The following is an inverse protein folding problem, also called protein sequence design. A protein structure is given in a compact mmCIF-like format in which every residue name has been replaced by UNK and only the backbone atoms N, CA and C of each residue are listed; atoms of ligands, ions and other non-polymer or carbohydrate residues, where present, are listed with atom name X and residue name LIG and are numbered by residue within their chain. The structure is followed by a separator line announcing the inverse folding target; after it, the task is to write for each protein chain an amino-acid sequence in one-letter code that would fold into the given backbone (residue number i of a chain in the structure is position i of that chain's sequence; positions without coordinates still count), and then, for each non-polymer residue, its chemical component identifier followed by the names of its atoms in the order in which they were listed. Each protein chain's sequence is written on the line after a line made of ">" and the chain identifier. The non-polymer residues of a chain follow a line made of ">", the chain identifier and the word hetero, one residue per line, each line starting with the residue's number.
data_IF_356164368694
#
_entry.id   IF_356164368694
#
_cell.length_a   1.000
_cell.length_b   1.000
_cell.length_c   1.000
_cell.angle_alpha   90.00
_cell.angle_beta   90.00
_cell.angle_gamma   90.00
#
_symmetry.space_group_name_H-M   'P 1'
#
loop_
_entity.id
_entity.type
_entity.pdbx_description
1 polymer ?
#
# COMPACT_ATOMS: atom_id res chain seq x y z
N UNK A 1 -13.28 -29.49 -18.77
CA UNK A 1 -11.99 -29.40 -18.77
C UNK A 1 -11.70 -27.77 -19.41
N UNK A 2 -12.09 -27.97 -20.28
CA UNK A 2 -11.94 -26.92 -21.74
C UNK A 2 -12.35 -25.60 -20.91
N UNK A 3 -13.84 -25.80 -20.59
CA UNK A 3 -14.64 -24.77 -20.71
C UNK A 3 -14.12 -24.00 -19.06
N UNK A 4 -13.12 -24.47 -17.87
CA UNK A 4 -13.10 -24.43 -16.89
C UNK A 4 -11.84 -23.11 -17.10
N UNK A 5 -11.08 -24.05 -17.73
CA UNK A 5 -9.50 -23.03 -18.15
C UNK A 5 -9.84 -21.99 -19.05
N UNK A 6 -10.88 -21.59 -19.92
CA UNK A 6 -11.74 -20.48 -20.28
C UNK A 6 -11.79 -19.62 -19.48
N UNK A 7 -12.87 -20.03 -18.71
CA UNK A 7 -12.99 -19.17 -17.25
C UNK A 7 -12.15 -18.17 -16.62
N UNK A 8 -11.14 -19.01 -16.32
CA UNK A 8 -9.86 -18.86 -15.89
C UNK A 8 -9.02 -17.65 -16.43
N UNK A 9 -8.91 -17.99 -17.45
CA UNK A 9 -8.01 -17.23 -18.58
C UNK A 9 -9.09 -15.96 -18.79
N UNK A 10 -10.10 -15.62 -19.09
CA UNK A 10 -10.52 -14.42 -18.78
C UNK A 10 -10.76 -13.27 -17.67
N UNK A 11 -11.45 -14.00 -16.60
CA UNK A 11 -10.89 -13.49 -14.97
C UNK A 11 -9.69 -13.26 -15.06
N UNK A 12 -8.72 -14.03 -15.29
CA UNK A 12 -6.80 -13.61 -14.95
C UNK A 12 -7.25 -12.37 -15.48
N UNK A 13 -6.81 -12.19 -17.24
CA UNK A 13 -6.94 -10.92 -17.68
C UNK A 13 -7.75 -9.38 -16.93
N UNK A 14 -9.20 -10.10 -16.42
CA UNK A 14 -10.09 -8.63 -16.18
C UNK A 14 -8.93 -8.32 -15.09
N UNK A 15 -8.69 -9.42 -13.85
CA UNK A 15 -8.32 -9.07 -12.88
C UNK A 15 -7.03 -8.62 -12.87
N UNK A 16 -5.91 -8.52 -13.44
CA UNK A 16 -4.19 -8.07 -14.09
C UNK A 16 -4.61 -6.53 -14.52
N UNK A 17 -5.96 -6.45 -15.24
CA UNK A 17 -6.16 -4.83 -15.18
C UNK A 17 -6.85 -4.26 -14.34
N UNK A 18 -7.53 -4.70 -13.70
CA UNK A 18 -8.26 -4.19 -12.48
C UNK A 18 -7.07 -3.79 -11.47
N UNK A 19 -5.88 -4.50 -11.22
CA UNK A 19 -4.39 -4.37 -10.35
C UNK A 19 -3.71 -3.45 -10.88
N UNK A 20 -3.49 -3.50 -12.60
CA UNK A 20 -3.08 -1.99 -13.32
C UNK A 20 -3.95 -0.54 -12.61
N UNK A 21 -5.38 -0.73 -12.84
CA UNK A 21 -5.91 0.48 -12.60
C UNK A 21 -5.88 1.17 -11.01
N UNK A 22 -6.33 -0.12 -10.28
CA UNK A 22 -5.89 -0.13 -8.87
C UNK A 22 -5.07 0.65 -8.01
N UNK A 23 -3.71 0.32 -8.89
CA UNK A 23 -2.46 1.25 -9.10
C UNK A 23 -2.41 2.49 -8.91
N UNK A 24 -3.10 3.21 -9.92
CA UNK A 24 -3.69 4.49 -10.09
C UNK A 24 -4.44 5.12 -9.03
N UNK A 25 -5.33 4.23 -8.38
CA UNK A 25 -6.00 5.00 -7.48
C UNK A 25 -5.08 5.04 -5.87
N UNK A 26 -4.25 4.11 -5.54
CA UNK A 26 -3.72 4.41 -4.66
C UNK A 26 -2.08 5.21 -4.78
N UNK A 27 -1.93 5.74 -5.78
CA UNK A 27 -1.03 7.04 -6.29
C UNK A 27 -1.33 8.27 -6.07
N UNK A 28 -2.89 8.39 -6.12
CA UNK A 28 -3.70 9.35 -6.06
C UNK A 28 -3.19 10.59 -5.16
N UNK A 29 -3.31 10.28 -3.63
CA UNK A 29 -3.30 11.04 -2.75
C UNK A 29 -1.80 11.81 -2.91
N UNK A 30 -0.64 10.78 -2.92
CA UNK A 30 0.48 11.56 -2.92
C UNK A 30 0.74 12.11 -4.50
N UNK A 31 0.28 11.88 -5.41
CA UNK A 31 0.56 12.96 -6.53
C UNK A 31 -0.28 14.29 -6.47
N UNK A 32 -1.69 14.10 -6.20
CA UNK A 32 -2.46 15.17 -6.51
C UNK A 32 -2.13 16.64 -5.07
N UNK A 33 -1.60 15.94 -4.25
CA UNK A 33 -1.69 16.26 -2.93
C UNK A 33 -1.67 18.00 -2.75
N UNK A 34 -0.28 18.19 -3.56
CA UNK A 34 0.02 19.80 -4.31
C UNK A 34 -1.39 20.76 -4.64
N UNK A 35 -2.08 20.58 -5.54
CA UNK A 35 -3.24 20.76 -6.00
C UNK A 35 -4.34 20.63 -5.13
N UNK A 36 -4.53 20.19 -4.87
CA UNK A 36 -5.89 19.40 -3.60
C UNK A 36 -5.47 20.50 -2.26
N UNK A 37 -3.94 21.00 -2.01
CA UNK A 37 -4.28 21.70 -0.68
C UNK A 37 -4.14 22.98 -1.20
N UNK A 38 -3.97 23.15 -2.03
CA UNK A 38 -3.80 25.13 -2.93
C UNK A 38 -5.58 24.80 -3.21
N UNK A 39 -6.24 24.24 -3.61
CA UNK A 39 -7.62 24.45 -4.39
C UNK A 39 -8.14 24.67 -2.57
N UNK A 40 -8.29 23.73 -1.53
CA UNK A 40 -9.06 24.22 -0.46
C UNK A 40 -7.86 25.04 0.53
N UNK A 41 -6.94 25.42 0.44
CA UNK A 41 -6.07 25.92 1.11
C UNK A 41 -6.01 25.41 2.63
N UNK A 42 -5.63 24.34 2.64
CA UNK A 42 -5.41 23.09 3.36
C UNK A 42 -3.59 23.68 4.15
N UNK A 43 -4.03 23.91 5.45
CA UNK A 43 -2.56 23.83 6.35
C UNK A 43 -3.06 23.14 7.30
N UNK A 44 -1.61 23.28 8.25
CA UNK A 44 -1.09 22.44 9.15
C UNK A 44 -1.87 20.59 9.49
N UNK A 45 -2.30 20.15 10.31
CA UNK A 45 -2.77 19.03 10.75
C UNK A 45 -4.04 18.74 9.65
N UNK A 46 -4.55 19.46 8.90
CA UNK A 46 -5.82 19.12 7.78
C UNK A 46 -5.36 19.10 6.77
N UNK A 47 -3.69 18.93 6.35
CA UNK A 47 -3.03 18.31 5.19
C UNK A 47 -2.60 17.00 5.37
N UNK A 48 -2.14 16.76 6.71
CA UNK A 48 -1.70 15.66 6.99
C UNK A 48 -2.89 14.84 6.96
N UNK A 49 -4.18 14.92 7.47
CA UNK A 49 -5.23 14.18 7.61
C UNK A 49 -5.93 13.78 6.42
N UNK A 50 -5.88 14.90 5.13
CA UNK A 50 -6.41 14.84 3.88
C UNK A 50 -5.16 13.54 3.06
N UNK A 51 -4.08 13.21 3.38
CA UNK A 51 -3.04 12.69 3.35
C UNK A 51 -3.46 11.07 3.89
N UNK A 52 -4.03 10.63 5.09
CA UNK A 52 -4.06 9.78 5.65
C UNK A 52 -5.55 9.39 5.63
N UNK A 53 -6.53 9.75 4.73
CA UNK A 53 -7.90 9.49 4.20
C UNK A 53 -7.91 8.06 3.87
N UNK A 54 -7.32 8.09 2.60
CA UNK A 54 -7.11 6.68 1.97
C UNK A 54 -6.54 5.30 2.63
N UNK A 55 -5.66 5.74 3.66
CA UNK A 55 -5.28 4.64 4.73
C UNK A 55 -5.72 4.13 5.56
N UNK A 56 -6.99 5.41 6.25
CA UNK A 56 -7.81 5.38 7.12
C UNK A 56 -8.89 4.47 6.30
N UNK A 57 -9.35 4.30 5.08
CA UNK A 57 -10.66 3.36 4.26
C UNK A 57 -9.85 1.71 4.02
N UNK A 58 -8.49 2.15 4.30
CA UNK A 58 -7.79 0.55 3.80
C UNK A 58 -8.02 -0.13 5.43
N UNK A 59 -8.07 0.64 6.52
CA UNK A 59 -7.87 -0.07 8.03
C UNK A 59 -9.51 -0.24 8.30
N UNK A 60 -10.59 0.69 7.73
CA UNK A 60 -12.01 0.49 8.08
C UNK A 60 -12.32 -1.01 6.98
N UNK A 61 -12.09 -1.12 6.07
CA UNK A 61 -11.93 -2.33 5.39
C UNK A 61 -11.66 -3.89 5.50
N UNK A 62 -10.63 -3.52 6.56
CA UNK A 62 -10.07 -4.74 7.11
C UNK A 62 -10.78 -5.23 8.26
N UNK A 63 -11.63 -4.09 9.07
CA UNK A 63 -12.47 -4.43 10.11
C UNK A 63 -13.65 -4.57 9.70
N UNK A 64 -14.58 -4.36 9.09
CA UNK A 64 -15.60 -4.15 8.46
C UNK A 64 -15.92 -5.80 7.11
N UNK A 65 -14.61 -6.45 6.86
CA UNK A 65 -14.70 -7.44 5.70
C UNK A 65 -15.14 -8.90 6.25
N UNK A 66 -15.25 -9.49 7.91
CA UNK A 66 -15.65 -10.21 7.92
C UNK A 66 -17.44 -10.02 7.58
N UNK A 67 -17.80 -8.81 7.81
CA UNK A 67 -19.33 -9.35 7.76
C UNK A 67 -19.49 -10.12 6.21
N UNK A 68 -18.55 -9.41 5.42
CA UNK A 68 -19.33 -9.81 3.62
C UNK A 68 -18.58 -11.33 3.61
N UNK A 69 -17.42 -11.36 4.15
CA UNK A 69 -16.78 -12.70 4.28
C UNK A 69 -17.56 -14.19 4.39
N UNK A 70 -17.84 -15.61 3.58
CA UNK A 70 -18.66 -16.33 3.04
C UNK A 70 -20.35 -15.58 3.03
N UNK A 71 -20.68 -14.57 2.43
CA UNK A 71 -21.78 -14.36 2.48
C UNK A 71 -21.91 -13.86 0.70
N UNK A 72 -21.16 -13.21 0.64
CA UNK A 72 -20.59 -12.64 -0.60
C UNK A 72 -19.72 -13.45 -1.60
N UNK A 73 -20.29 -13.38 -2.98
CA UNK A 73 -19.03 -13.93 -3.76
C UNK A 73 -18.11 -13.10 -4.21
N UNK A 74 -16.77 -13.94 -4.36
CA UNK A 74 -15.35 -13.01 -4.90
C UNK A 74 -15.94 -11.80 -5.78
N UNK A 75 -15.97 -12.38 -7.19
CA UNK A 75 -16.82 -11.48 -7.87
C UNK A 75 -17.61 -10.14 -7.74
N UNK A 76 -18.77 -10.57 -7.09
CA UNK A 76 -19.49 -9.48 -6.76
C UNK A 76 -18.59 -8.63 -5.67
N UNK A 77 -17.56 -8.91 -5.35
CA UNK A 77 -16.95 -7.98 -3.94
C UNK A 77 -16.15 -7.12 -4.37
N UNK A 78 -15.70 -7.70 -5.70
CA UNK A 78 -14.68 -6.98 -6.59
C UNK A 78 -15.35 -5.73 -7.62
N UNK A 79 -16.36 -6.17 -8.29
CA UNK A 79 -17.43 -5.39 -8.44
C UNK A 79 -17.87 -3.96 -7.61
N UNK A 80 -18.42 -4.69 -6.60
CA UNK A 80 -18.82 -3.86 -5.24
C UNK A 80 -17.16 -2.76 -5.24
N UNK A 81 -16.38 -3.52 -4.96
CA UNK A 81 -15.25 -2.29 -4.80
C UNK A 81 -14.76 -1.27 -5.93
N UNK A 82 -14.43 -2.12 -7.02
CA UNK A 82 -13.87 -1.09 -8.20
C UNK A 82 -15.11 -0.09 -8.53
N UNK A 83 -16.65 -0.43 -8.33
CA UNK A 83 -17.54 0.25 -8.43
C UNK A 83 -17.57 1.82 -7.32
N UNK A 84 -17.53 0.94 -6.26
CA UNK A 84 -17.07 1.76 -5.00
C UNK A 84 -16.11 3.19 -5.34
N UNK A 85 -15.17 2.61 -5.58
CA UNK A 85 -13.82 3.19 -6.05
C UNK A 85 -14.43 4.42 -7.57
N UNK A 86 -14.65 3.57 -8.37
CA UNK A 86 -15.09 4.97 -9.33
C UNK A 86 -16.35 6.13 -8.78
N UNK A 87 -17.37 5.57 -8.27
CA UNK A 87 -18.17 6.75 -7.81
C UNK A 87 -17.46 7.70 -7.00
N UNK A 88 -16.55 7.03 -5.90
CA UNK A 88 -16.14 7.89 -5.19
C UNK A 88 -14.64 8.85 -5.70
N UNK A 89 -13.97 8.90 -6.48
CA UNK A 89 -13.48 9.34 -7.52
C UNK A 89 -14.18 10.28 -8.12
N UNK A 90 -15.60 10.00 -8.65
CA UNK A 90 -16.25 10.88 -9.71
C UNK A 90 -17.06 12.11 -8.13
N UNK A 91 -17.40 11.57 -7.22
CA UNK A 91 -17.33 12.43 -5.96
C UNK A 91 -16.58 13.77 -5.53
N UNK A 92 -15.11 12.85 -5.77
CA UNK A 92 -14.20 13.67 -5.53
C UNK A 92 -13.86 14.64 -6.13
N UNK A 93 -14.00 14.50 -7.76
CA UNK A 93 -13.88 15.39 -8.68
C UNK A 93 -14.59 16.48 -8.38
N UNK A 94 -15.74 16.41 -8.30
CA UNK A 94 -16.96 17.17 -7.89
C UNK A 94 -17.19 17.87 -6.70
N UNK A 95 -16.37 17.60 -5.60
CA UNK A 95 -16.02 17.71 -4.17
C UNK A 95 -16.36 19.49 -4.29
N UNK A 96 -17.15 19.57 -3.53
CA UNK A 96 -17.20 21.30 -3.25
C UNK A 96 -16.37 21.78 -2.12
N UNK A 97 -16.20 21.35 -1.27
CA UNK A 97 -15.23 21.39 -0.23
C UNK A 97 -14.30 19.83 0.12
N UNK A 98 -13.84 20.55 1.57
CA UNK A 98 -12.19 19.94 1.74
C UNK A 98 -12.87 18.52 2.66
N UNK A 99 -14.16 18.48 3.38
CA UNK A 99 -14.88 17.64 3.66
C UNK A 99 -15.56 16.34 2.93
N UNK A 100 -16.39 17.40 1.93
CA UNK A 100 -16.81 15.87 0.97
C UNK A 100 -15.71 15.19 0.37
N UNK A 101 -14.60 16.11 -0.52
CA UNK A 101 -13.01 15.44 -0.82
C UNK A 101 -12.57 14.27 0.43
N UNK A 102 -12.26 14.37 1.58
CA UNK A 102 -12.13 13.78 2.92
C UNK A 102 -12.54 12.26 2.60
N UNK A 103 -14.28 12.65 3.02
CA UNK A 103 -14.91 11.42 3.03
C UNK A 103 -15.04 10.69 1.78
N UNK A 104 -14.58 11.04 0.06
CA UNK A 104 -14.71 10.33 -0.96
C UNK A 104 -13.64 9.67 -0.69
N UNK A 105 -12.15 9.74 -0.13
CA UNK A 105 -11.24 9.77 -0.84
C UNK A 105 -11.24 7.94 0.55
N UNK A 106 -11.86 8.75 2.10
CA UNK A 106 -11.61 7.30 3.09
C UNK A 106 -12.91 6.60 2.53
N UNK A 107 -14.41 6.42 1.78
CA UNK A 107 -14.75 5.27 1.19
C UNK A 107 -14.22 4.86 0.20
N UNK A 108 -13.16 5.64 -0.75
CA UNK A 108 -12.41 4.69 -1.90
C UNK A 108 -11.33 4.07 -1.81
N UNK A 109 -10.76 4.32 -0.18
CA UNK A 109 -9.76 3.63 0.46
C UNK A 109 -10.42 2.46 1.19
N UNK A 110 -11.85 2.61 1.32
CA UNK A 110 -12.31 0.87 1.71
C UNK A 110 -12.74 0.41 0.56
N UNK A 111 -12.86 0.47 -0.69
CA UNK A 111 -13.29 -0.22 -1.83
C UNK A 111 -11.69 -0.53 -2.11
N UNK A 112 -10.69 0.33 -2.15
CA UNK A 112 -9.05 -0.59 -2.47
C UNK A 112 -8.96 -1.75 -1.38
N UNK A 113 -8.86 -1.48 0.40
CA UNK A 113 -8.79 -2.27 0.54
C UNK A 113 -9.82 -4.13 0.58
N UNK A 114 -11.15 -3.92 0.28
CA UNK A 114 -11.49 -5.28 -0.30
C UNK A 114 -10.97 -5.30 -1.45
N UNK A 115 -11.05 -4.50 -2.87
CA UNK A 115 -10.26 -5.04 -3.84
C UNK A 115 -9.44 -5.75 -3.80
N UNK A 116 -7.69 -5.72 -3.12
CA UNK A 116 -6.84 -5.84 -3.10
C UNK A 116 -6.75 -7.28 -2.13
N UNK A 117 -7.62 -7.88 -1.29
CA UNK A 117 -8.03 -9.25 -0.76
C UNK A 117 -8.44 -9.99 -2.03
N UNK A 118 -9.58 -9.56 -2.29
CA UNK A 118 -10.09 -10.31 -3.30
C UNK A 118 -9.99 -10.44 -5.04
N UNK A 119 -8.84 -9.70 -5.44
CA UNK A 119 -8.09 -9.91 -6.41
C UNK A 119 -7.20 -10.76 -6.09
N UNK A 120 -6.40 -10.80 -5.22
CA UNK A 120 -5.42 -11.64 -4.58
C UNK A 120 -5.98 -12.76 -4.51
N UNK A 121 -7.24 -13.52 -3.44
CA UNK A 121 -8.13 -14.81 -3.87
C UNK A 121 -8.51 -14.77 -4.93
N UNK A 122 -8.77 -14.03 -5.54
CA UNK A 122 -9.63 -14.51 -7.02
C UNK A 122 -8.39 -15.55 -8.06
N UNK A 123 -7.15 -14.94 -8.09
CA UNK A 123 -6.43 -15.47 -8.68
C UNK A 123 -5.86 -16.41 -7.91
N UNK A 124 -5.57 -16.86 -6.91
CA UNK A 124 -5.32 -18.36 -6.59
C UNK A 124 -6.68 -19.11 -6.97
N UNK A 125 -7.57 -18.96 -7.09
CA UNK A 125 -9.04 -19.80 -6.99
C UNK A 125 -8.87 -20.37 -8.25
N UNK A 126 -8.66 -19.29 -9.75
CA UNK A 126 -7.83 -18.93 -10.90
C UNK A 126 -7.17 -20.15 -11.34
N UNK A 127 -6.23 -20.13 -10.22
CA UNK A 127 -4.90 -20.99 -10.63
C UNK A 127 -4.77 -21.70 -9.60
N UNK A 128 -4.82 -22.36 -8.57
CA UNK A 128 -4.57 -23.34 -7.44
C UNK A 128 -3.32 -24.13 -7.78
N UNK A 129 -3.03 -24.25 -8.78
CA UNK A 129 -1.54 -25.16 -8.70
C UNK A 129 -0.51 -24.30 -9.04
N UNK A 130 -0.35 -23.20 -9.39
CA UNK A 130 0.30 -22.31 -10.08
C UNK A 130 0.21 -20.95 -9.59
N UNK A 131 -0.34 -20.71 -8.58
CA UNK A 131 -1.18 -19.86 -7.46
C UNK A 131 0.10 -18.42 -7.64
N UNK A 132 1.72 -18.81 -6.63
CA UNK A 132 2.59 -18.38 -6.58
C UNK A 132 3.21 -17.90 -8.21
N UNK A 133 3.07 -17.60 -9.07
CA UNK A 133 3.45 -17.51 -10.68
C UNK A 133 2.54 -16.31 -10.74
N UNK A 134 0.92 -16.68 -10.71
CA UNK A 134 0.17 -15.96 -11.14
C UNK A 134 -0.05 -14.71 -10.16
N UNK A 135 -0.19 -14.80 -8.80
CA UNK A 135 0.14 -13.54 -7.63
C UNK A 135 1.47 -12.96 -8.51
N UNK A 136 2.67 -13.20 -8.55
CA UNK A 136 3.61 -12.99 -9.03
C UNK A 136 3.51 -12.03 -10.31
N UNK A 137 2.83 -12.24 -11.11
CA UNK A 137 2.48 -11.52 -12.16
C UNK A 137 1.16 -10.64 -11.55
N UNK A 138 0.29 -10.75 -11.04
CA UNK A 138 -0.71 -9.85 -10.56
C UNK A 138 -0.02 -8.64 -10.16
N UNK A 139 1.14 -8.68 -9.03
CA UNK A 139 1.85 -7.78 -8.21
C UNK A 139 2.63 -7.43 -8.70
N UNK A 140 3.21 -7.97 -10.41
CA UNK A 140 4.21 -7.17 -11.09
C UNK A 140 3.31 -6.26 -11.99
N UNK A 141 2.35 -6.79 -12.22
CA UNK A 141 1.23 -5.47 -13.64
C UNK A 141 1.22 -4.66 -12.32
N UNK A 142 0.62 -4.70 -11.17
CA UNK A 142 0.10 -3.87 -10.47
C UNK A 142 1.70 -3.04 -9.94
N UNK A 143 3.04 -3.23 -10.02
CA UNK A 143 4.45 -2.71 -9.98
C UNK A 143 4.28 -1.69 -11.13
N UNK A 144 4.48 -2.28 -12.52
CA UNK A 144 3.81 -1.44 -13.72
C UNK A 144 2.43 -0.43 -13.58
N UNK A 145 1.83 -0.45 -13.09
CA UNK A 145 0.83 0.85 -13.03
C UNK A 145 1.24 1.54 -11.79
N UNK A 146 1.60 1.46 -11.04
CA UNK A 146 2.94 2.09 -9.59
C UNK A 146 3.94 3.02 -10.60
N UNK A 147 4.10 2.56 -11.13
CA UNK A 147 5.62 3.18 -11.82
C UNK A 147 4.58 4.20 -13.18
N UNK A 148 3.95 3.72 -13.79
CA UNK A 148 3.24 4.91 -14.92
C UNK A 148 2.36 5.70 -14.16
N UNK A 149 1.88 5.34 -13.32
CA UNK A 149 0.69 6.48 -12.05
C UNK A 149 0.98 7.45 -11.87
N UNK A 150 2.52 8.06 -11.60
CA UNK A 150 2.45 9.27 -11.01
C UNK A 150 3.03 10.22 -12.19
N UNK A 151 3.30 9.63 -13.45
CA UNK A 151 3.62 10.19 -14.66
C UNK A 151 2.95 10.82 -15.32
N UNK A 152 1.34 9.71 -15.51
CA UNK A 152 0.51 9.76 -16.28
C UNK A 152 -0.06 11.32 -15.60
N UNK A 153 -0.59 10.71 -14.50
CA UNK A 153 -1.37 12.00 -13.74
C UNK A 153 -0.21 12.96 -13.55
N UNK A 154 0.94 13.45 -13.29
CA UNK A 154 1.59 14.57 -13.64
C UNK A 154 1.28 15.25 -15.30
N UNK A 155 1.44 14.17 -16.33
CA UNK A 155 1.08 14.74 -17.40
C UNK A 155 -0.10 15.34 -17.92
N UNK A 156 -1.30 14.79 -17.15
CA UNK A 156 -2.89 15.31 -17.50
C UNK A 156 -2.99 16.09 -16.24
N UNK A 157 -2.29 16.43 -15.27
CA UNK A 157 -2.12 17.73 -14.68
C UNK A 157 -1.39 18.98 -15.47
N UNK A 158 -0.63 18.89 -16.11
CA UNK A 158 -0.21 19.44 -17.25
C UNK A 158 -1.06 20.46 -17.66
N UNK A 159 -2.00 19.32 -18.31
CA UNK A 159 -2.94 19.49 -19.42
C UNK A 159 -4.35 20.29 -19.06
N UNK A 160 -4.85 20.15 -17.24
CA UNK A 160 -5.51 19.91 -17.10
C UNK A 160 -5.93 20.12 -15.40
N UNK A 161 -7.05 20.36 -14.68
CA UNK A 161 -7.26 20.16 -13.22
C UNK A 161 -7.15 18.83 -13.26
N UNK A 162 -6.79 18.60 -11.39
CA UNK A 162 -6.79 17.23 -10.72
C UNK A 162 -8.16 16.77 -10.37
N UNK A 163 -9.01 17.50 -10.82
CA UNK A 163 -10.53 17.20 -10.93
C UNK A 163 -10.79 16.31 -12.40
N UNK A 164 -10.28 16.38 -13.10
CA UNK A 164 -10.30 15.23 -14.54
C UNK A 164 -9.31 14.23 -14.54
N UNK A 165 -8.20 14.04 -13.58
CA UNK A 165 -7.38 13.32 -13.44
C UNK A 165 -8.48 12.40 -12.47
N UNK A 166 -9.15 12.88 -11.47
CA UNK A 166 -9.81 11.89 -10.56
C UNK A 166 -11.15 10.54 -11.93
N UNK A 167 -11.16 12.35 -12.56
CA UNK A 167 -13.18 11.16 -13.75
C UNK A 167 -11.58 10.27 -14.84
N UNK A 168 -10.74 10.66 -15.04
CA UNK A 168 -9.82 9.69 -16.01
C UNK A 168 -9.77 8.23 -15.14
N UNK A 169 -9.35 8.39 -14.17
CA UNK A 169 -9.27 7.61 -13.40
C UNK A 169 -10.55 6.78 -13.06
N UNK A 170 -11.48 7.27 -12.75
CA UNK A 170 -12.68 6.85 -12.40
C UNK A 170 -13.42 6.09 -13.94
N UNK A 171 -12.66 6.90 -14.64
CA UNK A 171 -13.38 5.62 -16.24
C UNK A 171 -12.36 4.72 -16.74
N UNK A 172 -11.23 4.73 -16.10
CA UNK A 172 -10.39 3.65 -16.35
C UNK A 172 -10.60 2.53 -15.32
N UNK A 173 -10.95 2.63 -13.99
CA UNK A 173 -11.54 1.65 -13.02
C UNK A 173 -12.83 1.01 -13.75
N UNK A 174 -13.93 2.12 -14.20
CA UNK A 174 -14.84 1.17 -14.73
C UNK A 174 -14.87 0.30 -15.71
N UNK A 175 -13.92 0.65 -17.16
CA UNK A 175 -13.40 0.00 -18.02
C UNK A 175 -13.11 -1.90 -17.27
N UNK A 176 -12.38 -1.86 -16.29
CA UNK A 176 -11.82 -2.97 -15.49
C UNK A 176 -13.15 -3.70 -14.82
N UNK A 177 -13.94 -3.07 -14.49
CA UNK A 177 -15.12 -3.72 -13.68
C UNK A 177 -16.14 -4.23 -15.00
N UNK A 178 -16.11 -3.56 -15.77
CA UNK A 178 -17.12 -3.97 -17.21
C UNK A 178 -16.37 -5.30 -17.45
N UNK A 179 -14.80 -5.11 -17.77
CA UNK A 179 -14.07 -6.80 -18.19
C UNK A 179 -14.54 -7.79 -16.94
N UNK A 180 -14.32 -7.02 -15.89
CA UNK A 180 -14.57 -8.52 -14.36
C UNK A 180 -16.05 -8.96 -14.63
N UNK A 181 -16.69 -7.74 -14.95
CA UNK A 181 -18.61 -8.21 -15.00
C UNK A 181 -18.41 -9.00 -16.46
N UNK A 182 -18.10 -8.79 -17.25
CA UNK A 182 -18.33 -9.73 -18.75
C UNK A 182 -17.78 -11.28 -18.35
N UNK A 183 -16.23 -11.32 -17.94
CA UNK A 183 -15.79 -12.13 -17.81
C UNK A 183 -16.19 -13.06 -16.73
N UNK A 184 -16.89 -12.53 -15.23
CA UNK A 184 -17.35 -13.62 -14.34
C UNK A 184 -19.00 -13.90 -14.48
N UNK A 185 -19.79 -13.00 -14.87
CA UNK A 185 -21.42 -12.97 -14.96
C UNK A 185 -21.74 -14.43 -15.22
N UNK A 186 -21.25 -15.39 -15.40
CA UNK A 186 -21.73 -16.69 -15.67
C UNK A 186 -21.82 -17.93 -14.26
N UNK A 187 -23.19 -18.52 -14.37
CA UNK A 187 -23.00 -19.97 -12.92
C UNK A 187 -21.89 -20.05 -13.15
N UNK A 188 -21.18 -20.34 -14.12
CA UNK A 188 -20.18 -21.51 -13.75
C UNK A 188 -19.14 -20.42 -12.94
N UNK A 189 -18.95 -19.21 -13.21
CA UNK A 189 -18.00 -18.43 -12.50
C UNK A 189 -18.72 -18.66 -10.88
N UNK A 190 -19.47 -18.34 -11.02
CA UNK A 190 -20.03 -18.29 -9.77
C UNK A 190 -19.94 -19.36 -8.67
N UNK A 191 -19.90 -20.60 -9.37
CA UNK A 191 -19.28 -22.02 -9.00
C UNK A 191 -17.96 -22.04 -8.70
N UNK A 192 -16.90 -21.50 -9.27
CA UNK A 192 -15.51 -21.30 -9.52
C UNK A 192 -15.15 -20.84 -8.38
N UNK A 193 -15.53 -19.21 -8.00
CA UNK A 193 -15.55 -17.88 -7.28
C UNK A 193 -16.27 -17.61 -6.08
N UNK A 194 -16.85 -18.81 -5.58
CA UNK A 194 -17.83 -18.74 -4.60
C UNK A 194 -17.49 -18.43 -3.28
N UNK A 195 -18.45 -18.25 -2.25
CA UNK A 195 -18.14 -17.70 -1.11
C UNK A 195 -16.71 -18.36 -0.34
N UNK A 196 -16.17 -17.72 0.27
CA UNK A 196 -14.47 -17.40 0.91
C UNK A 196 -15.18 -18.21 1.60
N UNK A 197 -14.45 -19.83 2.27
CA UNK A 197 -14.59 -20.14 3.18
C UNK A 197 -13.32 -20.01 4.40
N UNK A 198 -13.09 -19.11 4.50
CA UNK A 198 -11.85 -18.39 5.99
C UNK A 198 -12.48 -18.84 7.06
N UNK A 199 -11.45 -19.19 7.91
CA UNK A 199 -11.85 -19.67 9.34
C UNK A 199 -11.93 -18.11 9.65
N UNK A 200 -13.25 -17.90 10.57
CA UNK A 200 -13.51 -16.65 11.60
C UNK A 200 -12.47 -16.50 12.69
N UNK A 201 -12.09 -15.32 12.66
CA UNK A 201 -10.51 -15.07 13.76
C UNK A 201 -11.66 -15.24 14.88
N UNK A 202 -11.11 -15.65 15.91
CA UNK A 202 -11.77 -15.47 17.40
C UNK A 202 -11.08 -14.66 17.86
N UNK A 203 -11.52 -13.94 19.60
CA UNK A 203 -10.82 -12.89 20.04
C UNK A 203 -9.66 -14.13 21.12
N UNK A 204 -10.12 -15.46 21.48
CA UNK A 204 -8.67 -16.00 21.75
C UNK A 204 -7.82 -16.77 21.01
N UNK A 205 -7.90 -16.53 19.95
CA UNK A 205 -6.77 -16.69 18.60
C UNK A 205 -5.89 -15.40 18.73
N UNK A 206 -6.48 -13.83 18.94
CA UNK A 206 -5.84 -13.11 19.30
C UNK A 206 -5.46 -12.31 19.66
N UNK A 207 -5.79 -12.84 21.37
CA UNK A 207 -5.27 -12.74 22.33
C UNK A 207 -4.14 -13.77 22.83
N UNK A 208 -4.19 -14.76 21.97
CA UNK A 208 -2.95 -15.95 22.30
C UNK A 208 -1.46 -15.15 21.53
N UNK A 209 -1.89 -15.12 20.17
CA UNK A 209 -0.92 -14.04 19.23
C UNK A 209 0.16 -13.10 20.15
N UNK A 210 -1.18 -12.00 20.98
CA UNK A 210 -0.52 -11.05 20.96
C UNK A 210 -0.03 -11.01 22.66
N UNK A 211 -0.11 -12.10 23.54
CA UNK A 211 0.95 -11.97 24.41
C UNK A 211 2.06 -12.51 23.87
N UNK A 212 2.81 -12.50 22.75
CA UNK A 212 3.62 -13.13 22.73
C UNK A 212 4.94 -12.17 22.26
N UNK A 213 5.87 -11.68 23.28
CA UNK A 213 6.87 -10.61 23.18
C UNK A 213 7.46 -10.66 21.88
N UNK A 214 7.75 -11.70 21.25
CA UNK A 214 8.38 -11.95 19.75
C UNK A 214 6.99 -11.13 18.57
N UNK A 215 6.05 -11.53 18.54
CA UNK A 215 5.02 -11.25 17.65
C UNK A 215 4.84 -9.35 18.01
N UNK A 216 4.76 -8.99 19.42
CA UNK A 216 4.57 -7.63 19.70
C UNK A 216 5.96 -6.91 18.86
N UNK A 217 7.09 -7.56 19.33
CA UNK A 217 8.52 -6.45 17.97
C UNK A 217 8.06 -6.51 17.07
N UNK A 218 7.78 -8.21 16.27
CA UNK A 218 7.51 -7.76 14.70
C UNK A 218 6.58 -7.08 14.22
N UNK A 219 5.51 -7.28 15.07
CA UNK A 219 4.36 -5.87 14.79
C UNK A 219 4.92 -4.66 14.85
N UNK A 220 5.66 -4.21 16.25
CA UNK A 220 6.43 -3.08 16.03
C UNK A 220 7.51 -2.57 15.10
N UNK A 221 8.00 -3.70 14.03
CA UNK A 221 9.01 -4.13 13.08
C UNK A 221 7.87 -3.41 11.94
N UNK A 222 6.97 -4.13 11.53
CA UNK A 222 5.58 -3.87 10.76
C UNK A 222 5.16 -2.81 10.68
N UNK A 223 5.08 -2.01 11.85
CA UNK A 223 4.78 -0.65 11.98
C UNK A 223 5.44 0.69 11.86
N UNK A 224 6.79 0.64 12.34
CA UNK A 224 7.68 1.17 12.09
C UNK A 224 7.89 1.14 10.03
N UNK A 225 8.39 0.21 10.08
CA UNK A 225 8.72 0.01 8.35
C UNK A 225 7.35 0.33 7.47
N UNK A 226 6.53 0.23 7.70
CA UNK A 226 5.35 1.22 6.98
C UNK A 226 5.02 2.54 7.19
N UNK A 227 5.34 3.04 8.72
CA UNK A 227 5.43 4.63 8.63
C UNK A 227 6.26 4.75 7.76
N UNK A 228 7.66 4.82 7.94
CA UNK A 228 9.23 4.85 7.17
C UNK A 228 8.66 5.24 5.86
N UNK A 229 7.95 4.18 5.25
CA UNK A 229 7.83 4.00 3.76
C UNK A 229 6.49 4.82 3.44
N UNK A 230 5.42 5.08 3.62
CA UNK A 230 4.32 5.83 3.85
C UNK A 230 4.71 7.47 3.89
N UNK A 231 5.60 7.64 5.16
CA UNK A 231 6.15 9.03 5.18
C UNK A 231 6.65 9.48 4.11
N UNK A 232 7.56 8.67 3.52
CA UNK A 232 8.15 8.99 2.38
C UNK A 232 7.53 9.20 1.32
N UNK A 233 6.45 7.96 0.68
CA UNK A 233 5.88 8.14 -0.20
C UNK A 233 4.41 9.21 -0.33
N UNK A 234 4.06 9.00 1.28
CA UNK A 234 2.81 10.54 0.90
C UNK A 234 3.29 12.02 0.88
N UNK A 235 4.84 12.03 1.28
CA UNK A 235 5.17 13.55 1.30
C UNK A 235 6.51 14.08 0.34
N UNK A 236 7.13 12.94 -0.04
CA UNK A 236 8.12 13.66 -1.45
C UNK A 236 8.18 14.19 -2.18
N UNK A 237 6.26 14.47 -2.93
CA UNK A 237 5.89 15.53 -3.51
C UNK A 237 5.57 16.74 -3.33
N UNK A 238 5.03 16.86 -1.88
CA UNK A 238 5.13 18.11 -1.13
C UNK A 238 6.33 18.76 -0.47
N UNK A 239 7.31 17.56 0.35
CA UNK A 239 8.52 18.52 0.02
C UNK A 239 9.72 18.91 -1.02
N UNK A 240 9.34 18.36 -2.37
CA UNK A 240 9.96 18.91 -3.31
C UNK A 240 9.33 20.49 -3.67
N UNK A 241 7.87 20.33 -3.62
CA UNK A 241 7.40 21.96 -3.47
C UNK A 241 7.83 22.72 -3.09
N UNK A 242 7.64 22.46 -1.75
CA UNK A 242 7.95 23.31 -0.70
C UNK A 242 9.90 23.73 0.22
N UNK A 243 10.31 22.51 -0.26
CA UNK A 243 12.17 23.25 -0.04
C UNK A 243 12.43 23.68 -1.21
N UNK A 244 12.28 22.82 -2.33
CA UNK A 244 13.21 22.81 -3.90
C UNK A 244 12.72 23.79 -4.49
N UNK A 245 11.04 24.11 -4.69
CA UNK A 245 10.19 24.91 -6.30
C UNK A 245 10.54 23.87 -7.12
N UNK A 246 10.24 22.36 -6.79
CA UNK A 246 10.06 21.16 -8.03
C UNK A 246 8.97 20.04 -8.00
N UNK A 247 8.46 20.41 -8.00
CA UNK A 247 6.78 19.97 -7.72
C UNK A 247 6.56 18.60 -9.06
N UNK A 248 7.28 19.59 -10.32
CA UNK A 248 7.18 17.95 -11.35
C UNK A 248 8.53 16.99 -10.79
N UNK A 249 9.51 16.94 -10.26
CA UNK A 249 10.22 15.76 -9.72
C UNK A 249 9.77 15.55 -8.55
N UNK A 250 8.85 15.85 -8.01
CA UNK A 250 8.32 14.71 -7.11
C UNK A 250 7.29 13.85 -7.70
N UNK A 251 6.79 13.82 -8.54
CA UNK A 251 6.09 12.71 -9.28
C UNK A 251 7.16 11.68 -9.66
N UNK A 252 8.51 12.33 -10.33
CA UNK A 252 9.66 11.53 -10.85
C UNK A 252 10.29 10.66 -9.61
N UNK A 253 9.92 11.35 -8.46
CA UNK A 253 10.92 10.65 -7.31
C UNK A 253 10.21 9.17 -7.23
N UNK A 254 8.33 9.40 -7.06
CA UNK A 254 7.70 8.41 -6.55
C UNK A 254 7.83 7.39 -7.66
N UNK A 255 7.95 7.85 -9.01
CA UNK A 255 8.20 6.79 -9.95
C UNK A 255 9.75 5.73 -10.29
N UNK A 256 10.88 6.54 -9.59
CA UNK A 256 11.88 5.61 -9.48
C UNK A 256 11.94 5.20 -8.62
N UNK A 257 11.60 5.56 -7.23
CA UNK A 257 11.17 4.60 -6.17
C UNK A 257 10.58 3.60 -6.55
N UNK A 258 9.17 3.42 -7.34
CA UNK A 258 8.66 2.63 -7.46
C UNK A 258 9.28 1.33 -8.54
N UNK A 259 10.10 1.57 -9.40
CA UNK A 259 11.33 0.65 -10.11
C UNK A 259 12.30 0.46 -9.35
N UNK A 260 12.97 1.12 -8.46
CA UNK A 260 13.94 0.66 -7.69
C UNK A 260 13.44 0.01 -6.41
N UNK A 261 11.91 -0.40 -6.46
CA UNK A 261 11.59 -1.06 -5.11
C UNK A 261 11.11 -2.38 -5.56
N UNK A 262 10.40 -2.40 -6.82
CA UNK A 262 10.17 -3.49 -8.01
C UNK A 262 11.47 -4.55 -8.12
N UNK A 263 12.29 -3.58 -8.60
CA UNK A 263 13.54 -4.41 -8.67
C UNK A 263 14.51 -5.06 -7.74
N UNK A 264 14.00 -4.58 -6.31
CA UNK A 264 14.47 -4.89 -5.07
C UNK A 264 13.30 -6.27 -4.53
N UNK A 265 12.21 -6.66 -5.21
CA UNK A 265 11.57 -7.59 -4.52
C UNK A 265 11.80 -9.07 -5.37
N UNK A 266 12.83 -8.80 -6.24
CA UNK A 266 13.08 -9.58 -7.57
C UNK A 266 14.45 -10.20 -6.85
N UNK A 267 15.34 -9.18 -6.37
CA UNK A 267 16.60 -9.35 -6.08
C UNK A 267 16.72 -9.68 -4.48
N UNK A 268 16.01 -9.27 -3.42
CA UNK A 268 15.65 -9.85 -1.86
C UNK A 268 15.64 -10.84 -1.71
N UNK A 269 15.04 -12.01 -2.82
CA UNK A 269 14.62 -13.12 -2.06
C UNK A 269 16.13 -13.98 -2.40
N UNK A 270 16.63 -13.59 -3.71
CA UNK A 270 18.48 -14.13 -3.75
C UNK A 270 19.18 -13.85 -3.36
N UNK A 271 19.30 -13.22 -1.85
CA UNK A 271 20.48 -12.76 -1.02
C UNK A 271 20.13 -14.22 -0.53
N UNK A 272 21.10 -14.63 0.04
CA UNK A 272 20.62 -15.85 1.28
C UNK A 272 20.95 -15.11 2.83
N UNK A 273 20.66 -14.22 3.03
CA UNK A 273 20.41 -13.31 4.33
C UNK A 273 19.36 -13.58 5.01
N UNK A 274 18.82 -13.69 6.22
CA UNK A 274 18.10 -13.88 6.87
C UNK A 274 17.05 -12.60 7.28
N UNK A 275 15.91 -12.63 6.93
CA UNK A 275 14.57 -11.63 6.47
C UNK A 275 14.83 -9.90 7.57
N UNK A 276 14.79 -10.41 8.72
CA UNK A 276 15.05 -9.41 9.76
C UNK A 276 16.18 -8.78 9.76
N UNK A 277 17.29 -9.65 9.01
CA UNK A 277 19.17 -9.16 8.68
C UNK A 277 18.92 -7.54 7.48
N UNK A 278 17.99 -8.45 6.86
CA UNK A 278 17.36 -7.61 5.61
C UNK A 278 16.89 -5.78 5.49
N UNK A 279 15.82 -6.48 6.56
CA UNK A 279 14.63 -5.14 6.62
C UNK A 279 15.29 -4.32 7.82
N UNK A 280 16.63 -4.74 9.18
CA UNK A 280 17.24 -3.91 9.21
C UNK A 280 18.22 -3.61 8.71
N UNK A 281 19.27 -4.01 8.21
CA UNK A 281 20.40 -3.12 7.03
C UNK A 281 19.40 -2.46 6.03
N UNK A 282 18.17 -2.76 5.50
CA UNK A 282 17.02 -1.80 4.56
C UNK A 282 16.78 -0.53 5.08
N UNK A 283 16.06 -0.59 6.47
CA UNK A 283 16.02 0.31 7.44
C UNK A 283 16.95 1.39 7.74
N UNK A 284 18.23 1.03 7.74
CA UNK A 284 19.17 1.79 7.96
C UNK A 284 19.78 2.63 6.97
N UNK A 285 20.22 1.72 5.85
CA UNK A 285 20.48 2.74 5.10
C UNK A 285 19.23 3.23 4.44
N UNK A 286 18.29 3.27 4.36
CA UNK A 286 17.01 4.02 3.59
C UNK A 286 17.10 5.67 4.48
N UNK A 287 16.73 5.07 5.85
CA UNK A 287 17.63 5.81 6.77
C UNK A 287 18.97 7.35 6.64
N UNK A 288 19.87 6.53 6.00
CA UNK A 288 21.21 7.26 5.95
C UNK A 288 20.30 8.45 4.56
N UNK A 289 19.67 7.58 3.18
CA UNK A 289 19.54 8.04 2.33
C UNK A 289 18.66 9.57 2.03
N UNK A 290 17.63 8.84 3.40
CA UNK A 290 16.84 10.43 2.99
C UNK A 290 17.31 11.24 4.32
N UNK A 291 18.53 11.08 4.75
CA UNK A 291 18.87 12.26 5.60
C UNK A 291 19.86 12.49 4.84
N UNK A 292 21.17 11.91 3.99
CA UNK A 292 21.43 12.95 2.69
C UNK A 292 21.14 14.01 1.82
N UNK A 293 19.87 12.86 1.57
CA UNK A 293 19.06 13.81 0.50
C UNK A 293 18.49 15.18 0.94
N UNK A 294 18.16 14.99 2.02
CA UNK A 294 17.33 16.51 3.28
C UNK A 294 18.93 17.47 3.03
N UNK A 295 19.70 16.42 3.63
CA UNK A 295 20.97 17.58 3.82
C UNK A 295 21.84 18.42 2.39
N UNK A 296 21.59 17.42 1.26
CA UNK A 296 22.41 18.17 0.71
C UNK A 296 21.53 19.42 0.00
N UNK A 297 20.52 20.04 0.18
CA UNK A 297 19.63 20.94 -0.55
C UNK A 297 19.28 20.60 -1.88
N UNK A 298 19.42 19.77 -2.26
CA UNK A 298 19.25 19.70 -3.90
C UNK A 298 18.28 18.79 -4.31
N UNK A 299 17.14 18.77 -5.23
CA UNK A 299 16.14 18.41 -5.57
C UNK A 299 16.85 16.73 -6.43
N UNK A 300 18.11 17.29 -6.75
CA UNK A 300 18.25 15.94 -7.91
C UNK A 300 18.83 14.82 -7.36
N UNK A 301 19.70 15.27 -5.57
CA UNK A 301 20.51 14.25 -5.02
C UNK A 301 19.26 13.53 -4.05
N UNK A 302 18.18 14.58 -4.32
CA UNK A 302 16.73 13.86 -3.12
C UNK A 302 16.14 13.09 -4.20
N UNK A 303 16.12 13.07 -5.41
CA UNK A 303 15.85 11.66 -5.93
C UNK A 303 16.32 10.80 -6.47
N UNK A 304 17.62 10.92 -6.57
CA UNK A 304 19.05 9.76 -6.45
C UNK A 304 18.59 9.12 -5.32
N UNK A 305 18.25 9.64 -4.15
CA UNK A 305 18.20 9.20 -2.80
C UNK A 305 16.97 8.14 -2.53
N UNK A 306 15.70 8.78 -2.85
CA UNK A 306 14.56 8.43 -2.97
C UNK A 306 14.41 7.27 -3.64
N UNK A 307 15.25 7.12 -4.89
CA UNK A 307 15.55 5.71 -5.97
C UNK A 307 16.16 4.25 -4.87
N UNK A 308 17.45 4.71 -4.14
CA UNK A 308 17.85 4.22 -3.48
C UNK A 308 17.14 3.70 -2.04
N UNK A 309 16.14 4.29 -1.95
CA UNK A 309 15.27 4.10 -0.60
C UNK A 309 14.99 2.88 -0.88
N UNK A 310 13.58 3.11 -2.18
CA UNK A 310 12.74 2.31 -2.91
C UNK A 310 13.86 1.25 -3.37
N UNK A 311 14.83 0.87 -3.51
CA UNK A 311 16.02 0.01 -3.67
C UNK A 311 15.91 -0.93 -2.16
N UNK A 312 16.06 -0.25 -0.87
CA UNK A 312 15.83 -0.74 0.13
C UNK A 312 15.23 -0.88 0.90
N UNK A 313 13.67 -1.10 0.04
CA UNK A 313 12.39 -1.02 1.02
C UNK A 313 11.78 -1.63 0.73
N UNK A 314 11.86 -1.99 -0.70
CA UNK A 314 10.88 -3.16 -1.70
C UNK A 314 10.51 -4.17 -0.89
N UNK A 315 11.17 -5.03 0.04
CA UNK A 315 10.88 -6.36 0.60
C UNK A 315 10.56 -6.19 1.56
N UNK A 316 10.58 -5.03 2.34
CA UNK A 316 9.90 -5.00 3.90
C UNK A 316 8.67 -5.34 4.21
N UNK A 317 7.59 -5.19 3.27
CA UNK A 317 5.77 -5.63 3.50
C UNK A 317 6.18 -7.77 3.26
N UNK A 318 6.42 -7.84 2.77
CA UNK A 318 6.84 -9.45 2.68
C UNK A 318 7.34 -10.54 3.44
N UNK A 319 8.65 -9.79 3.64
CA UNK A 319 9.32 -10.18 4.53
C UNK A 319 8.61 -10.01 5.89
N UNK A 320 8.25 -9.07 6.91
CA UNK A 320 7.63 -8.80 7.72
C UNK A 320 6.58 -9.68 7.91
N UNK A 321 5.58 -10.04 6.93
CA UNK A 321 4.11 -10.45 6.62
C UNK A 321 4.55 -12.24 6.93
N UNK A 322 5.71 -12.97 6.05
CA UNK A 322 6.50 -13.92 6.07
C UNK A 322 6.78 -13.93 7.61
N UNK A 323 7.78 -13.20 8.48
CA UNK A 323 8.21 -13.21 9.65
C UNK A 323 7.24 -13.27 10.37
N UNK A 324 6.37 -12.98 10.66
CA UNK A 324 5.63 -12.35 11.04
C UNK A 324 4.15 -14.29 11.01
N UNK A 325 4.13 -14.84 10.36
CA UNK A 325 3.62 -15.84 9.88
C UNK A 325 4.33 -17.32 10.58
N UNK A 326 5.59 -17.43 10.26
CA UNK A 326 6.82 -18.17 11.07
C UNK A 326 6.69 -18.51 12.28
N UNK A 327 6.19 -17.40 13.60
CA UNK A 327 6.02 -17.17 14.31
C UNK A 327 5.18 -17.83 14.83
N UNK A 328 3.75 -17.94 14.62
CA UNK A 328 2.34 -18.64 14.62
C UNK A 328 1.77 -19.76 13.72
N UNK A 329 2.32 -20.98 14.48
CA UNK A 329 1.85 -21.80 13.40
C UNK A 329 0.05 -22.45 13.42
N UNK A 330 -0.33 -21.68 14.01
CA UNK A 330 -1.78 -22.05 14.42
C UNK A 330 -2.90 -21.14 13.10
N UNK A 331 -2.81 -20.02 12.84
CA UNK A 331 -3.78 -19.37 11.82
C UNK A 331 -2.94 -18.32 10.99
N UNK A 332 -2.42 -18.35 9.83
CA UNK A 332 -1.48 -17.84 8.46
C UNK A 332 -2.78 -16.19 8.37
N UNK A 333 -3.97 -16.48 8.09
CA UNK A 333 -5.08 -15.39 7.77
C UNK A 333 -4.99 -14.58 8.82
N UNK A 334 -5.22 -14.83 10.50
CA UNK A 334 -4.90 -13.71 11.45
C UNK A 334 -4.03 -13.26 11.90
N UNK A 335 -2.38 -13.72 11.41
CA UNK A 335 -1.19 -13.32 11.78
C UNK A 335 -1.12 -12.38 10.58
N UNK A 336 -1.77 -12.45 8.77
CA UNK A 336 -1.61 -11.29 8.01
C UNK A 336 -2.33 -10.25 8.22
N UNK A 337 -3.62 -10.36 8.79
CA UNK A 337 -4.96 -9.27 9.10
C UNK A 337 -4.68 -8.78 10.13
N UNK A 338 -3.58 -8.96 11.55
CA UNK A 338 -3.14 -8.38 12.38
C UNK A 338 -2.10 -7.36 12.23
N UNK A 339 -0.85 -7.80 11.50
CA UNK A 339 0.17 -7.47 10.70
C UNK A 339 -0.69 -6.22 9.38
N UNK A 340 -1.41 -6.23 8.87
CA UNK A 340 -1.56 -5.06 7.83
C UNK A 340 -2.77 -4.26 8.64
N UNK A 341 -3.58 -4.61 9.82
CA UNK A 341 -4.10 -3.53 10.34
C UNK A 341 -3.38 -2.69 11.37
N UNK A 342 -2.25 -3.17 12.58
CA UNK A 342 -1.19 -2.74 12.55
C UNK A 342 -0.54 -1.43 11.66
N UNK A 343 0.48 -2.05 10.32
CA UNK A 343 0.93 -1.37 9.68
C UNK A 343 -0.14 0.03 8.79
N UNK A 344 -1.37 -0.50 8.79
CA UNK A 344 -2.90 0.10 8.43
C UNK A 344 -3.18 1.46 9.82
N UNK A 345 -2.22 0.94 10.78
CA UNK A 345 -2.64 2.63 12.14
C UNK A 345 -1.77 3.34 11.25
N UNK A 346 -0.30 2.70 11.27
CA UNK A 346 1.02 3.35 11.02
C UNK A 346 0.54 4.43 9.91
N UNK A 347 0.20 3.75 8.43
CA UNK A 347 -0.16 4.55 7.47
C UNK A 347 -0.90 5.68 7.77
N UNK A 348 -1.83 5.37 8.83
CA UNK A 348 -2.62 6.73 9.00
C UNK A 348 -2.31 8.11 9.72
N UNK A 349 -1.37 7.41 10.95
CA UNK A 349 -0.88 8.79 12.08
C UNK A 349 0.67 8.83 11.02
N UNK A 350 1.61 8.67 10.24
CA UNK A 350 2.55 9.45 9.85
C UNK A 350 2.14 10.71 9.09
N UNK A 351 1.32 10.53 7.79
CA UNK A 351 1.13 12.10 7.35
C UNK A 351 0.81 12.71 8.32
N UNK A 352 -0.16 12.95 9.32
CA UNK A 352 -0.99 14.12 10.26
C UNK A 352 0.86 14.09 11.19
N UNK A 353 1.67 13.66 11.33
CA UNK A 353 2.59 13.56 12.47
C UNK A 353 3.40 14.42 11.41
N UNK A 354 4.14 14.11 10.24
CA UNK A 354 5.16 15.15 8.98
C UNK A 354 4.18 16.38 8.89
N UNK A 355 3.19 16.14 8.29
CA UNK A 355 2.22 17.68 8.50
C UNK A 355 2.27 18.70 9.59
N UNK A 356 2.09 18.10 11.31
CA UNK A 356 2.04 18.87 12.35
C UNK A 356 3.84 19.67 12.57
N UNK A 357 4.87 18.65 12.18
CA UNK A 357 6.07 18.75 12.36
C UNK A 357 6.64 20.55 11.38
N UNK A 358 5.98 19.91 10.41
CA UNK A 358 6.03 20.98 9.21
C UNK A 358 5.88 21.77 9.47
N UNK A 359 4.74 22.17 10.34
CA UNK A 359 4.04 23.91 10.43
C UNK A 359 4.54 24.18 11.64
N UNK A 360 5.04 23.34 12.79
CA UNK A 360 5.73 23.96 14.15
C UNK A 360 7.41 23.94 13.84
N UNK A 361 8.08 23.32 12.88
CA UNK A 361 9.31 23.33 12.90
C UNK A 361 10.09 23.82 11.78
N UNK A 362 9.51 22.57 10.09
CA UNK A 362 10.11 23.17 9.28
C UNK A 362 9.87 21.92 8.44
N UNK A 363 9.76 22.47 7.09
CA UNK A 363 9.47 21.44 5.93
C UNK A 363 10.65 20.37 6.24
N UNK A 364 11.57 20.35 6.22
CA UNK A 364 13.29 19.84 6.64
C UNK A 364 13.01 18.47 7.11
N UNK A 365 12.54 18.77 8.78
CA UNK A 365 11.57 18.36 10.42
C UNK A 365 10.66 17.39 9.70
N UNK A 366 10.07 18.06 9.24
CA UNK A 366 8.54 16.87 8.59
C UNK A 366 9.32 16.27 8.09
N UNK A 367 9.75 15.93 6.81
CA UNK A 367 10.69 15.11 5.99
C UNK A 367 11.46 14.05 6.26
N UNK A 368 12.25 14.39 7.32
CA UNK A 368 13.26 13.60 8.54
C UNK A 368 12.90 12.62 9.38
N UNK A 369 11.09 12.76 9.72
CA UNK A 369 10.72 12.00 11.08
C UNK A 369 10.46 10.53 10.29
N UNK A 370 10.43 10.04 8.92
CA UNK A 370 10.60 8.80 8.87
C UNK A 370 11.91 8.23 8.97
N UNK A 371 13.55 9.12 9.40
CA UNK A 371 14.22 8.08 9.76
C UNK A 371 14.17 7.84 10.90
N UNK A 372 13.46 8.30 12.25
CA UNK A 372 13.06 7.90 13.56
C UNK A 372 12.13 6.36 13.57
N UNK A 373 11.46 6.53 12.61
CA UNK A 373 10.58 5.08 12.26
C UNK A 373 11.62 4.17 11.60
N UNK A 374 12.63 4.41 10.61
CA UNK A 374 13.54 3.19 10.30
C UNK A 374 14.41 3.12 11.06
N UNK A 375 14.86 3.98 12.23
CA UNK A 375 16.15 3.29 13.06
C UNK A 375 15.01 2.47 14.12
N UNK A 376 13.87 2.87 14.06
CA UNK A 376 13.33 1.85 15.44
C UNK A 376 12.74 0.49 15.07
N UNK A 377 12.79 0.66 13.41
CA UNK A 377 12.15 -0.89 12.60
C UNK A 377 13.84 -1.70 12.38
N UNK A 378 14.84 -1.28 12.74
CA UNK A 378 16.45 -1.91 12.86
C UNK A 378 15.93 -2.39 14.15
N UNK A 379 15.99 -1.46 15.28
CA UNK A 379 16.31 -1.96 16.51
C UNK A 379 14.85 -3.13 17.09
N UNK A 380 14.00 -3.06 16.74
CA UNK A 380 13.18 -4.27 16.71
C UNK A 380 13.80 -5.33 15.97
N UNK A 381 14.41 -5.90 14.88
CA UNK A 381 14.59 -6.64 14.03
C UNK A 381 15.79 -7.17 15.03
N UNK A 382 16.53 -6.21 15.38
CA UNK A 382 17.88 -6.88 16.22
C UNK A 382 17.59 -7.39 17.32
N UNK A 383 16.03 -6.84 17.90
CA UNK A 383 15.80 -7.00 19.30
C UNK A 383 15.19 -8.78 18.63
N UNK A 384 14.66 -8.90 18.02
CA UNK A 384 13.81 -10.23 17.84
C UNK A 384 15.01 -11.49 17.21
N UNK A 385 16.38 -11.20 16.64
CA UNK A 385 17.08 -11.67 16.51
C UNK A 385 17.89 -12.19 17.94
N UNK A 386 18.10 -11.55 18.76
CA UNK A 386 18.81 -11.83 20.14
C UNK A 386 17.90 -13.04 20.79
N UNK A 387 16.53 -12.49 20.70
CA UNK A 387 15.65 -13.71 21.23
C UNK A 387 15.74 -14.89 20.82
N UNK A 388 15.86 -15.19 19.16
CA UNK A 388 16.40 -16.24 18.89
C UNK A 388 17.52 -16.71 18.91
N UNK A 389 18.56 -15.91 19.26
CA UNK A 389 19.50 -16.43 19.57
C UNK A 389 19.92 -17.07 21.51
N UNK A 390 19.14 -16.65 21.68
CA UNK A 390 18.76 -16.95 23.41
C UNK A 390 18.27 -18.14 23.68
N UNK A 391 17.65 -19.04 22.87
CA UNK A 391 16.68 -19.91 23.00
C UNK A 391 17.72 -20.97 21.85
N UNK A 392 19.01 -20.42 21.40
CA UNK A 392 19.50 -21.72 20.81
C UNK A 392 20.47 -22.28 21.74
N UNK A 393 21.17 -21.40 22.66
CA UNK A 393 22.10 -21.43 23.98
C UNK A 393 21.45 -22.17 24.82
N UNK A 394 20.63 -22.04 24.96
CA UNK A 394 19.97 -22.88 26.17
C UNK A 394 19.45 -24.70 26.16
N UNK A 395 19.89 -24.81 24.70
CA UNK A 395 19.48 -26.54 24.08
C UNK A 395 21.22 -26.76 23.94
#
# INVERSE_FOLDING_TARGET
>A
MEQRANVAKRITVAVLVTSFAYAFVNSITSVLVNDVVETFSLTGASQGLMSSMLSLGLMIALLINPLFQGRVGKITMILVSGGLQAVMLLLSAGAPNVAVFMVSITCMGVGCGWLDGYINSTMIDAHPKDSPKYLGLLHGIFGIGSLLAPLAMQWLLGASSWRWVNVAIAALIAVAMVMVFISGGGKKSADMFGKSQEERLTAGQLGAYLKSGRNLLLLGCGAMTSMFQTGVLCWIARYMLLAHDAAALGASCLTIFWIAATVNRFLAPRLRARPLVLIAVGALLSSLFLGLGIISGSALVMCVCVGLMGLFTGHFMPMVVSECAEGYQGNTTLTTSVVMFVMGIARVIVPILMAALTDVVSVQVGMAFPIVSGILAAGFCVWVLRLKGAKVNER
#
